data_IF_059717732528
#
_entry.id   IF_059717732528
#
_cell.length_a   1.000
_cell.length_b   1.000
_cell.length_c   1.000
_cell.angle_alpha   90.00
_cell.angle_beta   90.00
_cell.angle_gamma   90.00
#
_symmetry.space_group_name_H-M   'P 1'
#
loop_
_entity.id
_entity.type
_entity.pdbx_description
1 polymer ?
#
# COMPACT_ATOMS: atom_id res chain seq x y z
N UNK A 1 -14.64 -35.34 1.22
CA UNK A 1 -15.32 -34.64 -0.01
C UNK A 1 -13.89 -33.97 -0.13
N UNK A 2 -12.60 -34.54 -0.31
CA UNK A 2 -11.81 -33.86 -0.99
C UNK A 2 -11.94 -33.29 -2.28
N UNK A 3 -12.05 -32.10 -2.26
CA UNK A 3 -12.26 -31.33 -3.80
C UNK A 3 -11.16 -30.20 -3.89
N UNK A 4 -10.79 -31.04 -5.29
CA UNK A 4 -9.81 -30.86 -5.92
C UNK A 4 -8.98 -29.57 -5.68
N UNK A 5 -7.31 -29.66 -5.19
CA UNK A 5 -6.49 -28.82 -5.89
C UNK A 5 -6.20 -28.13 -6.86
N UNK A 6 -6.91 -26.60 -6.65
CA UNK A 6 -7.13 -25.48 -7.63
C UNK A 6 -5.66 -25.67 -8.05
N UNK A 7 -4.94 -25.80 -9.34
CA UNK A 7 -3.66 -25.29 -9.94
C UNK A 7 -4.21 -23.98 -9.79
N UNK A 8 -3.34 -22.94 -9.11
CA UNK A 8 -2.80 -21.85 -9.35
C UNK A 8 -1.99 -21.92 -10.31
N UNK A 9 -2.11 -21.48 -11.94
CA UNK A 9 -0.92 -21.69 -12.85
C UNK A 9 -0.78 -20.05 -12.85
N UNK A 10 1.10 -20.48 -12.34
CA UNK A 10 1.43 -18.54 -11.98
C UNK A 10 1.72 -18.00 -13.23
N UNK A 11 0.70 -17.10 -13.91
CA UNK A 11 1.19 -16.35 -14.77
C UNK A 11 2.43 -15.46 -14.43
N UNK A 12 2.79 -15.18 -15.75
CA UNK A 12 4.52 -14.09 -15.41
C UNK A 12 3.83 -12.86 -15.31
N UNK A 13 4.50 -12.28 -14.19
CA UNK A 13 3.80 -11.00 -14.26
C UNK A 13 4.25 -9.97 -14.49
N UNK A 14 3.35 -9.06 -14.90
CA UNK A 14 2.69 -8.22 -16.06
C UNK A 14 4.05 -6.89 -15.99
N UNK A 15 5.18 -7.36 -15.41
CA UNK A 15 6.92 -6.03 -15.46
C UNK A 15 7.14 -5.48 -16.76
N UNK A 16 6.95 -4.17 -15.77
CA UNK A 16 7.71 -3.18 -17.69
C UNK A 16 8.74 -2.67 -17.46
N UNK A 17 9.41 -2.78 -16.77
CA UNK A 17 10.97 -2.55 -16.14
C UNK A 17 11.02 -1.04 -16.10
N UNK A 18 11.80 -0.48 -16.87
CA UNK A 18 11.81 1.16 -16.62
C UNK A 18 10.97 2.17 -16.59
N UNK A 19 10.75 2.98 -14.99
CA UNK A 19 9.61 3.49 -14.92
C UNK A 19 9.98 5.28 -15.20
N UNK A 20 9.90 6.02 -15.53
CA UNK A 20 9.63 7.39 -15.64
C UNK A 20 9.08 8.18 -14.56
N UNK A 21 10.09 8.63 -13.51
CA UNK A 21 9.57 9.16 -12.32
C UNK A 21 9.56 10.82 -12.16
N UNK A 22 8.59 11.46 -11.96
CA UNK A 22 8.68 13.03 -12.04
C UNK A 22 8.18 13.25 -10.64
N UNK A 23 8.76 14.67 -9.77
CA UNK A 23 8.23 15.56 -9.08
C UNK A 23 7.72 16.52 -8.98
N UNK A 24 7.61 17.24 -10.64
CA UNK A 24 6.91 18.33 -11.16
C UNK A 24 5.66 19.13 -10.54
N UNK A 25 5.03 18.46 -10.49
CA UNK A 25 3.34 18.16 -10.36
C UNK A 25 2.88 17.83 -9.13
N UNK A 26 2.20 18.94 -7.66
CA UNK A 26 1.36 18.17 -6.38
C UNK A 26 1.23 16.71 -6.43
N UNK A 27 1.40 15.70 -5.80
CA UNK A 27 0.80 14.58 -5.61
C UNK A 27 -0.35 15.20 -4.76
N UNK A 28 -1.27 14.46 -4.40
CA UNK A 28 -2.18 14.32 -3.40
C UNK A 28 -2.94 12.71 -3.23
N UNK A 29 -3.29 12.65 -2.23
CA UNK A 29 -4.12 11.80 -1.15
C UNK A 29 -5.50 10.98 -2.10
N UNK A 30 -6.08 11.50 -3.01
CA UNK A 30 -7.46 11.40 -3.42
C UNK A 30 -6.82 11.51 -4.65
N UNK A 31 -5.66 11.57 -5.40
CA UNK A 31 -5.05 11.08 -6.43
C UNK A 31 -4.77 9.56 -6.62
N UNK A 32 -3.96 9.21 -5.11
CA UNK A 32 -3.83 7.68 -5.09
C UNK A 32 -4.38 7.47 -4.85
N UNK A 33 -5.49 7.67 -4.33
CA UNK A 33 -6.53 6.39 -3.75
C UNK A 33 -7.19 5.98 -4.92
N UNK A 34 -7.72 6.99 -5.68
CA UNK A 34 -8.14 7.18 -7.20
C UNK A 34 -7.78 5.96 -8.43
N UNK A 35 -6.16 5.59 -8.13
CA UNK A 35 -5.56 5.65 -8.65
C UNK A 35 -5.35 3.85 -8.53
N UNK A 36 -5.67 3.54 -7.28
CA UNK A 36 -5.58 1.95 -6.33
C UNK A 36 -6.78 2.00 -5.75
N UNK A 37 -8.10 1.45 -6.72
CA UNK A 37 -9.32 1.59 -6.01
C UNK A 37 -9.55 -0.42 -5.21
N UNK A 38 -7.98 -0.80 -5.90
CA UNK A 38 -8.20 -2.15 -5.31
C UNK A 38 -7.42 -2.47 -4.02
N UNK A 39 -6.74 -1.48 -3.27
CA UNK A 39 -6.34 -0.89 -2.19
C UNK A 39 -7.33 -1.10 -0.99
N UNK A 40 -7.28 -2.09 0.04
CA UNK A 40 -8.36 -1.92 0.79
C UNK A 40 -7.95 -0.95 2.00
N UNK A 41 -8.66 -0.82 3.17
CA UNK A 41 -8.61 0.13 4.34
C UNK A 41 -6.97 -0.81 4.69
N UNK A 42 -6.39 0.11 5.46
CA UNK A 42 -5.19 0.15 5.92
C UNK A 42 -3.71 -0.59 4.83
N UNK A 43 -4.27 -0.47 3.60
CA UNK A 43 -3.16 0.01 2.79
C UNK A 43 -2.66 -1.50 2.35
N UNK A 44 -3.59 -2.29 2.15
CA UNK A 44 -3.42 -3.78 1.94
C UNK A 44 -3.63 -3.91 0.57
N UNK A 45 -3.36 -4.87 0.17
CA UNK A 45 -3.25 -5.56 -1.28
C UNK A 45 -3.31 -6.75 -1.37
N UNK A 46 -3.97 -7.56 -1.72
CA UNK A 46 -3.89 -8.93 -2.75
C UNK A 46 -4.40 -8.95 -3.58
N UNK A 47 -4.15 -9.70 -4.74
CA UNK A 47 -4.06 -9.74 -6.30
C UNK A 47 -5.58 -10.64 -6.55
N UNK A 48 -6.41 -10.40 -7.23
CA UNK A 48 -7.23 -10.85 -6.89
C UNK A 48 -7.43 -12.48 -8.05
N UNK A 49 -6.03 -12.16 -8.99
CA UNK A 49 -6.58 -12.95 -10.09
C UNK A 49 -5.22 -14.27 -9.76
N UNK A 50 -4.71 -14.40 -8.67
CA UNK A 50 -3.48 -15.47 -8.55
C UNK A 50 -3.51 -15.64 -6.66
N UNK A 51 -3.12 -16.78 -6.56
CA UNK A 51 -2.69 -16.48 -5.15
C UNK A 51 -1.15 -16.52 -5.10
N UNK A 52 -0.81 -15.11 -3.93
CA UNK A 52 0.50 -14.88 -4.12
C UNK A 52 1.28 -15.66 -3.66
N UNK A 53 2.65 -15.29 -4.02
CA UNK A 53 3.78 -16.60 -3.04
C UNK A 53 4.27 -16.06 -2.26
N UNK A 54 3.97 -14.38 -2.05
CA UNK A 54 4.92 -13.72 -1.02
C UNK A 54 3.55 -12.54 -0.32
N UNK A 55 3.89 -13.29 1.07
CA UNK A 55 2.84 -11.75 1.79
C UNK A 55 4.33 -11.10 2.67
N UNK A 56 3.79 -9.85 2.59
CA UNK A 56 5.24 -8.94 2.49
C UNK A 56 4.61 -7.33 3.51
N UNK A 57 5.39 -7.13 4.42
CA UNK A 57 5.06 -6.06 5.60
C UNK A 57 6.23 -4.53 5.12
N UNK A 58 5.47 -4.13 4.45
CA UNK A 58 6.53 -2.75 3.80
C UNK A 58 6.43 -1.74 4.98
N UNK A 59 7.39 -1.49 5.72
CA UNK A 59 7.83 -0.62 6.27
C UNK A 59 8.33 0.67 6.11
N UNK A 60 7.99 1.91 6.37
CA UNK A 60 7.91 2.91 5.98
C UNK A 60 8.34 4.51 7.21
N UNK A 61 9.55 4.49 7.58
CA UNK A 61 9.58 4.95 8.75
C UNK A 61 9.20 7.09 8.73
N UNK A 62 8.99 7.33 9.10
CA UNK A 62 8.48 8.85 8.39
C UNK A 62 8.01 9.71 9.88
N UNK A 63 8.53 10.97 9.28
CA UNK A 63 8.94 12.30 10.15
C UNK A 63 8.62 13.56 9.15
N UNK A 64 7.41 14.12 9.12
CA UNK A 64 7.01 15.48 8.35
C UNK A 64 7.45 15.37 7.07
N UNK A 65 7.17 14.57 6.58
CA UNK A 65 7.85 14.61 4.98
C UNK A 65 6.44 13.91 3.88
N UNK A 66 5.09 14.23 4.44
CA UNK A 66 3.97 14.00 3.66
C UNK A 66 3.72 14.37 2.18
N UNK A 67 4.53 15.11 1.66
CA UNK A 67 4.83 15.43 0.15
C UNK A 67 5.82 14.36 -0.46
N UNK A 68 6.66 13.62 0.40
CA UNK A 68 7.31 12.52 -0.03
C UNK A 68 6.63 11.37 -0.09
N UNK A 69 5.88 10.84 1.12
CA UNK A 69 5.21 9.78 1.33
C UNK A 69 4.22 9.90 0.18
N UNK A 70 2.96 11.13 -0.16
CA UNK A 70 2.12 10.97 -1.46
C UNK A 70 2.75 10.23 -2.83
N UNK A 71 4.41 10.67 -2.97
CA UNK A 71 5.12 10.39 -4.18
C UNK A 71 5.33 8.96 -4.20
N UNK A 72 5.68 8.29 -2.96
CA UNK A 72 5.83 6.96 -2.49
C UNK A 72 5.26 6.09 -2.96
N UNK A 73 3.88 6.24 -2.40
CA UNK A 73 2.55 5.45 -2.35
C UNK A 73 1.97 5.72 -3.94
N UNK A 74 2.18 6.58 -4.37
CA UNK A 74 1.87 6.72 -5.94
C UNK A 74 2.37 6.01 -7.24
N UNK A 75 3.57 5.96 -6.67
CA UNK A 75 4.23 5.03 -7.44
C UNK A 75 4.66 3.65 -7.06
N UNK A 76 4.57 3.17 -5.90
CA UNK A 76 5.22 2.27 -5.40
C UNK A 76 3.63 1.14 -5.45
N UNK A 77 2.82 1.14 -5.25
CA UNK A 77 1.49 1.02 -5.48
C UNK A 77 1.33 -0.06 -7.02
N UNK A 78 0.80 0.96 -7.80
CA UNK A 78 1.00 -0.33 -9.06
C UNK A 78 2.47 -0.83 -9.77
N UNK A 79 3.71 -0.78 -8.72
CA UNK A 79 4.95 -1.75 -8.97
C UNK A 79 4.82 -3.08 -8.32
N UNK A 80 4.13 -2.62 -6.76
CA UNK A 80 3.99 -4.08 -6.00
C UNK A 80 2.86 -5.11 -6.74
N UNK A 81 1.83 -4.63 -7.60
CA UNK A 81 0.92 -4.90 -7.92
C UNK A 81 1.04 -5.82 -9.26
N UNK A 82 2.02 -5.10 -9.73
CA UNK A 82 2.64 -5.60 -11.09
C UNK A 82 3.30 -6.86 -10.90
N UNK A 83 3.89 -6.96 -9.58
CA UNK A 83 4.80 -7.90 -8.85
C UNK A 83 3.86 -9.36 -8.27
N UNK A 84 2.32 -9.15 -8.45
CA UNK A 84 1.55 -10.32 -7.99
C UNK A 84 2.17 -10.63 -6.34
N UNK A 85 2.19 -9.98 -5.47
CA UNK A 85 2.70 -10.47 -4.27
C UNK A 85 1.25 -9.47 -3.27
N UNK A 86 0.80 -10.28 -1.74
CA UNK A 86 -0.02 -9.91 -1.11
C UNK A 86 0.96 -8.54 -0.25
N UNK A 87 0.87 -7.57 -0.13
CA UNK A 87 1.45 -6.82 0.39
C UNK A 87 0.35 -5.79 1.00
N UNK A 88 1.06 -4.97 2.75
CA UNK A 88 0.58 -4.19 3.66
C UNK A 88 1.61 -2.51 3.77
N UNK A 89 1.08 -1.34 3.74
CA UNK A 89 1.93 -0.38 3.77
C UNK A 89 1.84 -0.15 5.18
N UNK A 90 3.15 0.24 5.96
CA UNK A 90 3.01 0.85 7.09
C UNK A 90 3.91 1.85 7.56
N UNK A 91 3.31 2.80 7.97
CA UNK A 91 4.12 3.91 7.82
C UNK A 91 4.00 3.94 9.20
N UNK A 92 5.71 4.40 9.98
CA UNK A 92 6.09 4.52 11.29
C UNK A 92 6.34 5.70 11.80
N UNK A 93 5.25 6.50 11.83
CA UNK A 93 5.47 7.98 12.56
C UNK A 93 7.05 8.43 13.94
N UNK A 94 7.30 9.02 13.63
CA UNK A 94 8.28 9.44 14.88
C UNK A 94 7.66 10.68 15.04
N UNK A 95 6.65 10.71 16.10
CA UNK A 95 6.01 11.86 17.04
C UNK A 95 7.12 12.19 18.66
N UNK A 96 8.17 11.50 18.79
CA UNK A 96 9.23 11.94 19.71
C UNK A 96 9.93 10.91 19.68
N UNK A 97 11.36 11.17 20.11
CA UNK A 97 12.92 10.63 19.82
C UNK A 97 12.65 8.93 20.69
N UNK A 98 11.56 9.08 22.07
CA UNK A 98 11.25 7.74 22.26
C UNK A 98 10.22 6.78 22.17
N UNK A 99 9.39 7.86 20.88
CA UNK A 99 7.94 7.23 20.78
C UNK A 99 7.66 7.25 19.09
N UNK A 100 6.84 6.13 18.46
CA UNK A 100 6.65 5.78 17.62
C UNK A 100 5.60 5.64 17.13
N UNK A 101 4.98 5.76 16.73
CA UNK A 101 3.27 5.94 16.12
C UNK A 101 3.28 4.87 15.07
N UNK A 102 2.69 4.30 14.74
CA UNK A 102 2.45 3.16 13.68
C UNK A 102 0.89 3.52 13.07
N UNK A 103 1.27 4.19 11.89
CA UNK A 103 0.61 4.75 10.69
C UNK A 103 -0.37 3.37 9.94
N UNK A 104 -1.54 2.70 9.86
CA UNK A 104 -1.77 1.90 9.01
C UNK A 104 -2.71 3.01 7.72
N UNK A 105 -1.61 3.04 6.56
CA UNK A 105 -2.33 3.72 5.74
C UNK A 105 -3.86 3.37 4.99
N UNK A 106 -4.70 3.95 5.46
CA UNK A 106 -6.44 4.22 4.83
C UNK A 106 -7.36 3.93 5.98
N UNK A 107 -7.85 4.80 5.73
CA UNK A 107 -9.03 5.31 6.49
C UNK A 107 -9.93 6.24 5.61
N UNK A 108 -11.07 5.20 5.75
CA UNK A 108 -11.94 6.07 4.73
C UNK A 108 -12.66 7.08 4.65
N UNK A 109 -12.63 7.69 4.06
CA UNK A 109 -13.40 8.72 3.65
C UNK A 109 -15.39 8.59 3.27
N UNK A 110 -15.78 7.79 3.65
CA UNK A 110 -17.01 7.25 3.10
C UNK A 110 -18.29 7.65 4.43
N UNK A 111 -18.12 8.08 5.74
CA UNK A 111 -18.62 8.96 6.83
C UNK A 111 -18.25 9.30 7.40
N UNK A 112 -17.80 10.75 6.67
CA UNK A 112 -17.53 11.68 7.85
C UNK A 112 -16.55 11.94 8.67
N UNK A 113 -15.50 12.74 8.71
CA UNK A 113 -14.67 13.18 9.59
C UNK A 113 -13.34 12.53 10.00
N UNK A 114 -12.05 13.75 10.72
CA UNK A 114 -10.53 12.96 10.92
C UNK A 114 -10.67 12.28 12.05
N UNK A 115 -10.71 10.67 12.11
CA UNK A 115 -10.19 9.87 12.84
C UNK A 115 -9.47 9.33 12.67
N UNK A 116 -8.21 9.67 12.75
CA UNK A 116 -7.01 8.30 12.70
C UNK A 116 -7.51 7.22 13.67
N UNK A 117 -7.21 5.81 13.34
CA UNK A 117 -7.62 5.32 14.68
C UNK A 117 -5.87 4.44 14.76
N UNK A 118 -5.75 4.81 16.39
CA UNK A 118 -4.39 4.63 16.86
C UNK A 118 -4.73 3.11 16.91
N UNK A 119 -3.83 1.88 16.37
CA UNK A 119 -3.90 0.83 17.45
C UNK A 119 -2.67 0.82 18.31
N UNK A 120 -2.78 1.51 19.47
CA UNK A 120 -1.91 0.99 20.40
C UNK A 120 -1.77 -0.12 21.13
N UNK A 121 -0.21 -0.32 20.90
CA UNK A 121 -0.41 -1.66 21.61
C UNK A 121 0.10 -1.34 23.13
#
# INVERSE_FOLDING_TARGET
MEGEGQKWSAKKPPLVGRLLIEFSSQMTMERVQRENPNVTDGGRYTPPDCRPRWKVAIIIPFRHRENHLKYWLHYLHPILRRQRIDYGIYIINQVRPEALQIYIYCHGWIKGGPKCTTQET
#
